data_IF_199232089824
#
_entry.id   IF_199232089824
#
_cell.length_a   1.000
_cell.length_b   1.000
_cell.length_c   1.000
_cell.angle_alpha   90.00
_cell.angle_beta   90.00
_cell.angle_gamma   90.00
#
_symmetry.space_group_name_H-M   'P 1'
#
loop_
_entity.id
_entity.type
_entity.pdbx_description
1 polymer ?
#
# COMPACT_ATOMS: atom_id res chain seq x y z
N UNK A 1 69.53 -61.69 12.92
CA UNK A 1 68.64 -61.13 14.25
C UNK A 1 69.71 -59.76 14.22
N UNK A 2 68.45 -59.33 14.31
CA UNK A 2 68.95 -57.75 14.10
C UNK A 2 67.38 -57.04 14.71
N UNK A 3 67.21 -56.32 16.11
CA UNK A 3 66.20 -55.69 16.65
C UNK A 3 66.35 -54.25 15.95
N UNK A 4 65.22 -53.79 15.17
CA UNK A 4 64.70 -52.55 14.88
C UNK A 4 63.97 -51.76 16.39
N UNK A 5 64.70 -50.38 16.86
CA UNK A 5 63.80 -49.53 18.19
C UNK A 5 62.99 -49.12 16.59
N UNK A 6 61.64 -48.98 17.03
CA UNK A 6 60.62 -48.19 16.77
C UNK A 6 61.02 -46.27 17.67
N UNK A 7 60.94 -45.33 17.19
CA UNK A 7 60.83 -44.27 17.62
C UNK A 7 59.87 -43.50 17.09
N UNK A 8 59.10 -43.53 18.03
CA UNK A 8 57.49 -42.56 18.38
C UNK A 8 57.78 -40.87 18.89
N UNK A 9 57.48 -40.14 17.53
CA UNK A 9 57.71 -38.97 17.44
C UNK A 9 56.15 -38.52 18.28
N UNK A 10 56.17 -37.65 19.20
CA UNK A 10 54.48 -37.53 19.81
C UNK A 10 54.38 -35.55 18.73
N UNK A 11 53.49 -35.28 18.09
CA UNK A 11 53.35 -34.72 17.10
C UNK A 11 51.97 -34.14 18.52
N UNK A 12 52.55 -32.91 18.54
CA UNK A 12 52.07 -31.56 19.68
C UNK A 12 51.10 -30.94 18.83
N UNK A 13 49.86 -31.75 18.59
CA UNK A 13 49.18 -30.54 18.16
C UNK A 13 48.16 -29.21 19.28
N UNK A 14 48.91 -28.16 18.69
CA UNK A 14 48.55 -27.16 19.06
C UNK A 14 47.28 -26.44 19.14
N UNK A 15 45.70 -26.72 19.61
CA UNK A 15 44.61 -26.54 19.34
C UNK A 15 44.86 -24.38 19.68
N UNK A 16 45.06 -23.70 18.21
CA UNK A 16 44.79 -22.19 18.38
C UNK A 16 42.95 -22.04 18.43
N UNK A 17 43.00 -21.97 19.36
CA UNK A 17 41.47 -21.59 19.68
C UNK A 17 41.46 -20.18 18.79
N UNK A 18 40.43 -20.38 17.71
CA UNK A 18 39.97 -18.68 17.36
C UNK A 18 38.93 -17.90 18.18
N UNK A 19 39.15 -16.75 17.99
CA UNK A 19 37.73 -16.16 18.75
C UNK A 19 36.95 -16.14 17.57
N UNK A 20 35.95 -16.87 18.61
CA UNK A 20 34.49 -16.53 17.68
C UNK A 20 33.97 -15.07 17.79
N UNK A 21 34.13 -14.52 16.43
CA UNK A 21 33.80 -13.01 16.27
C UNK A 21 32.07 -13.83 15.85
N UNK A 22 31.04 -13.12 17.09
CA UNK A 22 30.33 -13.14 17.34
C UNK A 22 29.70 -12.07 16.11
N UNK A 23 29.29 -11.67 15.00
CA UNK A 23 28.94 -10.77 13.97
C UNK A 23 27.05 -10.94 14.54
N UNK A 24 27.01 -9.84 15.43
CA UNK A 24 25.50 -9.53 16.02
C UNK A 24 25.77 -8.29 14.47
N UNK A 25 24.70 -9.51 13.77
CA UNK A 25 23.87 -8.36 13.04
C UNK A 25 22.87 -8.00 13.40
N UNK A 26 22.83 -6.52 14.09
CA UNK A 26 22.31 -5.53 14.70
C UNK A 26 21.46 -5.29 13.55
N UNK A 27 20.24 -6.06 13.61
CA UNK A 27 19.14 -5.27 12.79
C UNK A 27 19.23 -3.58 13.07
N UNK A 28 19.70 -2.99 11.98
CA UNK A 28 19.65 -2.09 11.60
C UNK A 28 18.24 -1.38 11.36
N UNK A 29 17.20 -0.96 12.72
CA UNK A 29 16.13 -0.10 12.08
C UNK A 29 16.54 1.04 11.72
N UNK A 30 16.06 0.58 10.53
CA UNK A 30 16.11 1.66 9.04
C UNK A 30 15.56 2.92 9.42
N UNK A 31 16.36 4.08 9.86
CA UNK A 31 16.32 5.12 10.87
C UNK A 31 15.58 6.21 9.50
N UNK A 32 14.54 6.35 9.99
CA UNK A 32 13.57 7.26 9.13
C UNK A 32 14.33 8.39 7.77
N UNK A 33 13.80 7.73 6.54
CA UNK A 33 14.75 9.24 5.80
C UNK A 33 14.19 10.94 6.58
N UNK A 34 15.13 11.30 6.22
CA UNK A 34 14.46 12.98 6.62
C UNK A 34 14.00 13.63 5.35
N UNK A 35 13.25 14.67 5.54
CA UNK A 35 12.31 15.35 4.57
C UNK A 35 13.21 15.37 3.04
N UNK A 36 14.60 16.02 3.17
CA UNK A 36 15.56 16.40 1.96
C UNK A 36 15.66 14.84 1.27
N UNK A 37 15.77 13.70 2.05
CA UNK A 37 16.04 12.24 0.78
C UNK A 37 14.90 11.70 0.27
N UNK A 38 13.90 12.04 0.93
CA UNK A 38 11.80 11.83 0.36
C UNK A 38 12.46 12.85 -0.84
N UNK A 39 12.59 13.90 -0.81
CA UNK A 39 12.43 15.02 -1.94
C UNK A 39 12.97 14.73 -3.12
N UNK A 40 14.01 14.03 -3.33
CA UNK A 40 15.32 13.56 -3.91
C UNK A 40 14.82 12.45 -4.42
N UNK A 41 13.97 11.08 -3.73
CA UNK A 41 13.65 9.99 -4.45
C UNK A 41 12.07 10.03 -4.39
N UNK A 42 11.23 10.05 -5.26
CA UNK A 42 9.79 9.89 -4.84
C UNK A 42 9.57 8.39 -4.44
N UNK A 43 10.55 7.46 -5.37
CA UNK A 43 9.96 6.12 -5.02
C UNK A 43 10.19 5.42 -4.02
N UNK A 44 11.29 6.17 -2.82
CA UNK A 44 11.30 5.62 -2.09
C UNK A 44 10.50 5.96 -0.83
N UNK A 45 9.93 7.19 -0.93
CA UNK A 45 8.77 8.05 -0.11
C UNK A 45 7.19 6.92 -0.23
N UNK A 46 7.01 6.53 -1.75
CA UNK A 46 5.91 5.57 -1.99
C UNK A 46 6.26 4.21 -1.39
N UNK A 47 7.55 3.64 -1.38
CA UNK A 47 8.10 2.11 -1.12
C UNK A 47 7.84 2.49 0.89
N UNK A 48 7.91 3.60 1.39
CA UNK A 48 7.46 3.79 2.84
C UNK A 48 6.75 3.98 3.19
N UNK A 49 5.74 4.36 2.52
CA UNK A 49 3.69 4.50 2.43
C UNK A 49 3.63 2.84 2.62
N UNK A 50 4.26 1.81 1.95
CA UNK A 50 3.55 0.36 1.71
C UNK A 50 4.22 -0.03 3.40
N UNK A 51 5.06 0.97 4.12
CA UNK A 51 5.36 -0.29 5.63
C UNK A 51 4.68 0.46 6.55
N UNK A 52 3.81 1.63 6.44
CA UNK A 52 3.16 2.10 7.24
C UNK A 52 1.73 1.76 7.28
N UNK A 53 0.80 1.29 8.51
CA UNK A 53 -0.57 1.14 8.44
C UNK A 53 -1.14 2.66 8.62
N UNK A 54 -2.17 2.27 7.31
CA UNK A 54 -2.94 3.23 7.02
C UNK A 54 -4.16 3.83 8.02
N UNK A 55 -4.06 3.36 9.33
CA UNK A 55 -4.68 4.02 10.06
C UNK A 55 -3.52 5.07 11.25
N UNK A 56 -2.68 4.77 11.06
CA UNK A 56 -0.97 5.57 11.36
C UNK A 56 -0.58 6.69 10.54
N UNK A 57 -0.95 6.60 9.23
CA UNK A 57 -1.43 7.71 7.76
C UNK A 57 -2.62 8.76 8.32
N UNK A 58 -3.60 8.01 8.45
CA UNK A 58 -4.87 8.64 8.75
C UNK A 58 -4.53 9.24 10.28
N UNK A 59 -3.87 8.96 11.61
CA UNK A 59 -3.55 9.81 12.55
C UNK A 59 -3.02 10.79 12.13
N UNK A 60 -1.70 11.01 11.66
CA UNK A 60 -0.80 11.94 10.89
C UNK A 60 -1.76 12.86 10.24
N UNK A 61 -2.57 12.37 9.09
CA UNK A 61 -3.04 13.20 8.81
C UNK A 61 -3.80 14.77 9.63
N UNK A 62 -5.05 13.56 10.27
CA UNK A 62 -5.88 14.18 11.18
C UNK A 62 -5.27 15.38 11.98
N UNK A 63 -3.79 14.90 12.45
CA UNK A 63 -2.89 16.10 13.46
C UNK A 63 -2.38 17.26 12.86
N UNK A 64 -2.07 16.91 11.42
CA UNK A 64 -1.13 18.26 10.41
C UNK A 64 -1.70 18.97 10.22
N UNK A 65 -2.98 18.23 8.89
CA UNK A 65 -3.91 19.13 8.34
C UNK A 65 -5.54 19.30 8.96
N UNK A 66 -6.09 18.69 9.82
CA UNK A 66 -7.09 18.84 11.18
C UNK A 66 -8.26 18.33 10.38
N UNK A 67 -8.21 17.19 8.67
CA UNK A 67 -9.05 17.20 7.89
C UNK A 67 -8.96 15.41 7.68
N UNK A 68 -10.02 14.85 7.50
CA UNK A 68 -10.07 13.54 6.86
C UNK A 68 -9.95 13.24 5.60
N UNK A 69 -9.17 12.24 5.21
CA UNK A 69 -8.75 11.98 3.57
C UNK A 69 -9.31 10.80 3.54
N UNK A 70 -9.44 10.05 4.26
CA UNK A 70 -9.97 8.13 4.34
C UNK A 70 -11.76 8.09 3.87
N UNK A 71 -11.23 7.19 2.80
CA UNK A 71 -12.67 6.85 2.38
C UNK A 71 -13.70 6.09 3.53
N UNK A 72 -14.69 6.26 3.08
CA UNK A 72 -15.80 4.98 3.98
C UNK A 72 -15.72 3.94 3.94
N UNK A 73 -16.51 3.21 5.26
CA UNK A 73 -16.40 1.93 5.43
C UNK A 73 -16.95 1.11 4.40
N UNK A 74 -17.58 1.43 3.47
CA UNK A 74 -18.33 0.91 2.04
C UNK A 74 -16.87 0.39 1.23
N UNK A 75 -15.64 1.21 1.18
CA UNK A 75 -14.71 0.87 0.41
C UNK A 75 -13.62 -0.10 1.02
N UNK A 76 -14.21 -1.51 0.13
CA UNK A 76 -13.58 -2.50 1.32
C UNK A 76 -12.59 -3.35 0.39
N UNK A 77 -11.61 -4.14 0.40
CA UNK A 77 -10.77 -4.86 -0.06
C UNK A 77 -11.71 -6.26 -0.34
N UNK A 78 -11.47 -6.30 -2.05
CA UNK A 78 -12.40 -7.94 -2.63
C UNK A 78 -11.24 -8.51 -2.09
N UNK A 79 -9.95 -9.05 -1.06
CA UNK A 79 -9.37 -10.12 -0.41
C UNK A 79 -8.14 -8.75 0.23
N UNK A 80 -7.84 -9.75 1.22
CA UNK A 80 -6.74 -8.97 2.01
C UNK A 80 -5.75 -8.67 1.33
N UNK A 81 -5.60 -7.20 1.20
CA UNK A 81 -3.82 -6.76 0.56
C UNK A 81 -3.59 -5.25 1.26
N UNK A 82 -2.45 -4.83 0.78
CA UNK A 82 -1.62 -3.73 1.37
C UNK A 82 -0.84 -3.56 -0.25
N UNK A 83 -1.23 -1.63 -0.34
CA UNK A 83 -0.31 -0.95 -1.11
C UNK A 83 -0.02 0.64 -0.91
N UNK A 84 0.89 1.01 -1.39
CA UNK A 84 0.81 2.60 -1.79
C UNK A 84 1.13 3.27 -3.51
N UNK A 85 0.78 4.07 -3.75
CA UNK A 85 1.18 4.45 -4.79
C UNK A 85 0.19 5.90 -5.27
N UNK A 86 1.22 6.48 -6.12
CA UNK A 86 -0.01 7.52 -6.68
C UNK A 86 -1.20 7.81 -7.89
N UNK A 87 -2.35 8.14 -7.34
CA UNK A 87 -3.63 8.11 -8.47
C UNK A 87 -3.36 8.57 -9.39
N UNK A 88 -3.76 7.48 -10.55
CA UNK A 88 -4.32 8.11 -11.74
C UNK A 88 -5.97 8.21 -11.92
N UNK A 89 -6.54 9.61 -11.64
CA UNK A 89 -8.22 9.53 -11.42
C UNK A 89 -8.73 8.96 -12.72
N UNK A 90 -9.90 8.43 -12.87
CA UNK A 90 -10.80 8.33 -14.04
C UNK A 90 -12.45 8.27 -13.78
N UNK A 91 -13.02 9.13 -14.53
CA UNK A 91 -14.31 9.38 -14.70
C UNK A 91 -15.22 8.64 -15.21
N UNK A 92 -16.15 7.60 -15.13
CA UNK A 92 -17.17 7.20 -15.87
C UNK A 92 -18.26 7.95 -15.50
N UNK A 93 -18.83 8.95 -16.55
CA UNK A 93 -20.27 9.22 -16.21
C UNK A 93 -21.63 8.46 -17.01
N UNK A 94 -22.68 8.49 -16.27
CA UNK A 94 -23.56 7.53 -16.64
C UNK A 94 -24.51 8.47 -17.68
N UNK A 95 -24.50 7.39 -18.66
CA UNK A 95 -24.92 8.54 -20.02
C UNK A 95 -25.29 6.77 -20.60
N UNK A 96 -26.42 6.43 -21.10
CA UNK A 96 -26.90 5.31 -22.26
C UNK A 96 -26.70 6.22 -23.53
N UNK A 97 -26.28 4.94 -24.15
CA UNK A 97 -25.39 5.15 -25.37
C UNK A 97 -24.79 3.66 -26.26
N UNK A 98 -25.02 3.74 -27.44
CA UNK A 98 -24.66 2.40 -28.11
C UNK A 98 -23.55 2.28 -29.06
N UNK A 99 -22.41 3.75 -28.49
CA UNK A 99 -20.91 4.42 -28.93
C UNK A 99 -20.34 3.15 -28.58
N UNK A 100 -19.41 2.34 -29.56
CA UNK A 100 -18.59 1.54 -29.20
C UNK A 100 -17.23 1.85 -28.62
N UNK A 101 -16.78 2.95 -28.92
CA UNK A 101 -15.77 4.12 -28.79
C UNK A 101 -16.09 4.37 -26.92
N UNK A 102 -17.26 4.29 -26.29
CA UNK A 102 -17.58 5.23 -25.27
C UNK A 102 -16.95 4.96 -23.97
N UNK A 103 -15.63 4.08 -23.55
CA UNK A 103 -15.06 3.78 -22.71
C UNK A 103 -13.69 4.04 -23.17
N UNK A 104 -13.29 3.83 -24.26
CA UNK A 104 -12.02 4.01 -24.87
C UNK A 104 -11.00 4.48 -23.97
N UNK A 105 -11.28 5.59 -23.63
CA UNK A 105 -10.67 6.82 -22.59
C UNK A 105 -10.30 6.59 -21.05
N UNK A 106 -11.03 5.77 -20.57
CA UNK A 106 -10.90 4.88 -19.48
C UNK A 106 -9.65 3.47 -19.68
N UNK A 107 -9.69 2.89 -20.65
CA UNK A 107 -8.43 2.29 -21.30
C UNK A 107 -7.34 2.78 -21.50
N UNK A 108 -7.46 3.68 -22.46
CA UNK A 108 -6.32 4.72 -22.82
C UNK A 108 -5.63 4.99 -21.48
N UNK A 109 -6.45 5.43 -20.40
CA UNK A 109 -5.49 5.24 -19.16
C UNK A 109 -4.62 4.22 -18.42
N UNK A 110 -5.02 3.05 -18.63
CA UNK A 110 -4.68 1.69 -17.70
C UNK A 110 -3.11 1.67 -18.80
N UNK A 111 -3.31 1.72 -20.00
CA UNK A 111 -2.25 2.09 -20.94
C UNK A 111 -1.03 3.40 -20.90
N UNK A 112 -1.58 4.31 -20.59
CA UNK A 112 -0.82 5.19 -20.58
C UNK A 112 -0.06 5.64 -18.78
N UNK A 113 -0.95 4.73 -18.12
CA UNK A 113 -0.25 4.06 -16.43
C UNK A 113 1.19 3.56 -16.49
N UNK A 114 1.48 3.23 -15.29
CA UNK A 114 2.63 2.36 -14.86
C UNK A 114 2.89 1.92 -13.90
N UNK A 115 4.25 0.93 -13.22
CA UNK A 115 4.75 0.67 -12.43
C UNK A 115 4.32 1.24 -11.17
N UNK A 116 3.49 0.44 -10.31
CA UNK A 116 3.43 1.72 -8.89
C UNK A 116 1.69 2.56 -8.63
N UNK A 117 1.67 2.85 -10.24
CA UNK A 117 0.47 3.55 -10.26
C UNK A 117 -0.48 2.99 -9.04
N UNK A 118 -1.76 3.90 -8.69
CA UNK A 118 -2.97 3.49 -8.31
C UNK A 118 -3.94 3.80 -9.14
N UNK A 119 -5.26 2.85 -9.66
CA UNK A 119 -6.67 3.30 -10.59
C UNK A 119 -7.26 3.64 -10.34
N UNK A 120 -8.05 4.69 -9.60
CA UNK A 120 -8.73 5.37 -9.04
C UNK A 120 -9.92 5.68 -9.76
N UNK A 121 -11.03 5.03 -9.95
CA UNK A 121 -12.37 5.04 -10.45
C UNK A 121 -13.30 5.85 -10.11
N UNK A 122 -14.13 7.31 -10.49
CA UNK A 122 -15.42 7.06 -9.87
C UNK A 122 -16.37 6.56 -11.28
N UNK A 123 -17.27 5.76 -10.60
CA UNK A 123 -18.56 5.73 -11.22
C UNK A 123 -19.90 6.14 -10.87
N UNK A 124 -20.25 7.18 -11.90
CA UNK A 124 -21.23 8.29 -11.09
C UNK A 124 -22.57 7.66 -10.90
N UNK A 125 -23.12 7.76 -9.98
CA UNK A 125 -24.45 6.63 -9.44
C UNK A 125 -24.15 4.85 -10.01
N UNK A 126 -22.80 4.85 -9.41
CA UNK A 126 -22.69 3.25 -9.93
C UNK A 126 -22.65 1.96 -8.82
N UNK A 127 -23.40 1.97 -7.86
CA UNK A 127 -23.67 1.32 -6.96
C UNK A 127 -24.10 -0.21 -7.71
N UNK A 128 -24.76 -0.26 -8.40
CA UNK A 128 -25.09 -1.45 -9.10
C UNK A 128 -24.54 -1.70 -10.36
N UNK A 129 -23.15 -0.93 -10.98
CA UNK A 129 -22.43 -0.91 -11.67
C UNK A 129 -21.14 -1.29 -12.08
N UNK A 130 -20.69 -2.74 -12.59
CA UNK A 130 -19.32 -2.61 -12.34
C UNK A 130 -18.24 -2.08 -13.23
N UNK A 131 -17.44 -0.76 -12.98
CA UNK A 131 -16.71 -0.48 -13.38
C UNK A 131 -15.59 -1.08 -13.92
N UNK A 132 -14.98 -1.83 -12.86
CA UNK A 132 -14.22 -2.97 -13.46
C UNK A 132 -14.40 -4.44 -13.19
N UNK A 133 -13.45 -5.04 -14.29
CA UNK A 133 -13.60 -6.13 -14.22
C UNK A 133 -12.23 -7.23 -14.21
N UNK A 134 -11.93 -8.67 -14.29
CA UNK A 134 -10.86 -9.13 -14.71
C UNK A 134 -9.99 -8.87 -15.63
N UNK A 135 -10.42 -8.78 -17.06
CA UNK A 135 -9.98 -7.90 -18.72
C UNK A 135 -8.66 -6.53 -18.12
N UNK A 136 -9.24 -5.48 -17.76
CA UNK A 136 -8.96 -4.86 -17.19
C UNK A 136 -7.65 -4.53 -15.93
N UNK A 137 -7.87 -5.30 -14.85
CA UNK A 137 -6.84 -6.14 -13.44
C UNK A 137 -6.36 -6.81 -14.23
N UNK A 138 -5.79 -7.64 -15.58
CA UNK A 138 -5.06 -7.88 -15.81
C UNK A 138 -4.25 -7.23 -16.44
N UNK A 139 -4.65 -6.58 -17.43
CA UNK A 139 -4.07 -5.29 -17.87
C UNK A 139 -3.07 -4.47 -16.65
N UNK A 140 -3.42 -3.81 -15.87
CA UNK A 140 -2.76 -3.05 -14.85
C UNK A 140 -2.27 -4.16 -14.34
N UNK A 141 -2.49 -5.34 -14.12
CA UNK A 141 -1.26 -6.10 -13.09
C UNK A 141 -0.14 -6.40 -13.68
N UNK A 142 0.00 -6.57 -15.30
CA UNK A 142 0.98 -6.68 -16.38
C UNK A 142 1.52 -5.75 -16.52
N UNK A 143 0.91 -4.37 -16.52
CA UNK A 143 1.83 -3.56 -15.88
C UNK A 143 2.70 -2.41 -14.93
N UNK A 144 2.42 -3.79 -14.05
CA UNK A 144 2.81 -2.94 -12.52
C UNK A 144 2.10 -1.82 -11.70
N UNK A 145 0.69 -1.72 -11.97
CA UNK A 145 -0.03 -0.86 -11.10
C UNK A 145 0.08 -1.75 -9.18
N UNK A 146 -0.18 -0.99 -8.61
CA UNK A 146 -0.19 -1.49 -7.27
C UNK A 146 -1.43 -1.70 -6.74
N UNK A 147 -2.83 -1.18 -7.18
CA UNK A 147 -3.38 -1.28 -7.27
C UNK A 147 -4.92 -0.71 -7.73
N UNK A 148 -5.91 -0.70 -7.55
CA UNK A 148 -7.00 -0.29 -8.19
C UNK A 148 -7.66 -0.08 -6.90
N UNK A 149 -8.68 1.27 -6.94
CA UNK A 149 -10.02 1.92 -5.76
C UNK A 149 -11.15 2.43 -7.14
N UNK A 150 -12.25 1.62 -6.45
CA UNK A 150 -13.25 1.92 -7.54
C UNK A 150 -14.54 2.32 -6.66
N UNK A 151 -14.84 3.32 -6.63
CA UNK A 151 -16.11 4.00 -6.04
C UNK A 151 -17.59 3.51 -7.14
N UNK A 152 -17.83 2.35 -6.76
CA UNK A 152 -18.67 1.56 -7.38
C UNK A 152 -18.33 0.20 -7.78
N UNK A 153 -19.17 -1.08 -8.52
CA UNK A 153 -18.94 -2.19 -8.59
C UNK A 153 -18.07 -2.41 -9.47
N UNK A 154 -17.26 -3.60 -8.92
CA UNK A 154 -16.23 -5.09 -9.73
C UNK A 154 -16.99 -6.04 -9.62
N UNK A 155 -16.18 -6.39 -10.57
CA UNK A 155 -16.76 -8.11 -11.39
C UNK A 155 -15.23 -8.64 -11.45
N UNK A 156 -15.15 -10.21 -12.19
CA UNK A 156 -14.67 -11.22 -11.75
C UNK A 156 -13.69 -11.61 -10.82
N UNK A 157 -14.63 -11.66 -9.76
CA UNK A 157 -13.40 -11.51 -8.67
C UNK A 157 -12.22 -12.62 -8.81
N UNK A 158 -12.79 -14.32 -8.74
CA UNK A 158 -11.55 -15.00 -9.10
C UNK A 158 -10.94 -14.95 -10.08
N UNK A 159 -10.69 -14.16 -10.92
CA UNK A 159 -10.04 -13.28 -11.96
C UNK A 159 -9.00 -12.59 -11.20
N UNK A 160 -9.49 -11.60 -9.96
CA UNK A 160 -8.57 -10.86 -10.33
C UNK A 160 -7.46 -11.46 -8.39
N UNK A 161 -8.39 -12.27 -8.05
CA UNK A 161 -7.72 -12.88 -6.95
C UNK A 161 -6.71 -14.26 -7.67
N UNK A 162 -6.86 -14.70 -8.40
CA UNK A 162 -5.82 -15.41 -9.24
C UNK A 162 -4.28 -14.66 -9.46
N UNK A 163 -4.58 -14.13 -10.24
CA UNK A 163 -3.71 -12.91 -10.59
C UNK A 163 -3.16 -12.17 -9.29
N UNK A 164 -3.59 -12.15 -8.23
CA UNK A 164 -3.37 -11.17 -6.73
C UNK A 164 -3.07 -9.73 -6.97
N UNK A 165 -4.31 -9.21 -7.92
CA UNK A 165 -4.68 -7.73 -7.92
C UNK A 165 -5.21 -6.92 -7.10
N UNK A 166 -4.34 -6.23 -6.21
CA UNK A 166 -5.31 -5.45 -5.42
C UNK A 166 -6.46 -4.78 -6.44
N UNK A 167 -7.80 -5.07 -4.94
CA UNK A 167 -8.69 -3.89 -5.54
C UNK A 167 -9.37 -3.91 -4.19
N UNK A 168 -9.87 -2.11 -4.30
CA UNK A 168 -11.16 -1.80 -3.32
C UNK A 168 -12.10 -1.37 -4.12
N UNK A 169 -13.29 -1.82 -3.50
CA UNK A 169 -14.83 -1.43 -4.65
C UNK A 169 -15.67 -0.98 -3.43
N UNK A 170 -17.13 -0.59 -3.71
CA UNK A 170 -17.81 -0.42 -3.18
C UNK A 170 -18.88 -1.46 -2.89
N UNK A 171 -18.94 -1.88 -4.31
CA UNK A 171 -19.54 -3.39 -4.18
C UNK A 171 -19.25 -4.26 -5.47
N UNK A 172 -19.70 -5.18 -5.12
CA UNK A 172 -19.51 -6.47 -6.36
C UNK A 172 -20.43 -6.78 -6.73
N UNK A 173 -20.56 -6.66 -8.18
CA UNK A 173 -21.61 -6.91 -8.98
C UNK A 173 -22.00 -7.17 -10.42
N UNK A 174 -22.32 -8.55 -11.19
CA UNK A 174 -22.39 -9.09 -12.20
C UNK A 174 -22.31 -8.14 -13.39
N UNK A 175 -22.78 -6.98 -13.16
CA UNK A 175 -23.12 -6.12 -14.79
C UNK A 175 -22.23 -5.20 -15.15
N UNK A 176 -22.27 -4.76 -16.07
CA UNK A 176 -21.06 -3.56 -17.00
C UNK A 176 -21.83 -2.47 -17.15
N UNK A 177 -20.71 -1.54 -17.56
CA UNK A 177 -20.85 0.11 -17.51
C UNK A 177 -20.73 0.04 -19.17
N UNK A 178 -20.89 -0.66 -20.17
CA UNK A 178 -20.69 -0.84 -21.54
C UNK A 178 -22.37 -0.55 -21.77
N UNK A 179 -22.50 0.60 -22.18
CA UNK A 179 -23.57 0.90 -23.27
C UNK A 179 -24.28 1.80 -21.93
N UNK A 180 -23.94 2.05 -20.66
CA UNK A 180 -24.64 2.98 -19.74
C UNK A 180 -23.76 3.65 -18.81
N UNK A 181 -22.22 4.16 -19.77
CA UNK A 181 -21.67 4.30 -19.44
C UNK A 181 -20.97 5.36 -20.40
N UNK A 182 -20.25 6.25 -20.13
CA UNK A 182 -19.13 7.11 -20.74
C UNK A 182 -17.87 7.45 -20.48
N UNK A 183 -16.71 7.44 -21.03
CA UNK A 183 -15.67 8.06 -20.16
C UNK A 183 -15.57 9.74 -19.96
N UNK A 184 -16.05 9.88 -18.90
CA UNK A 184 -15.60 11.87 -18.41
C UNK A 184 -14.41 11.94 -18.36
N UNK A 185 -13.64 11.46 -18.04
CA UNK A 185 -11.96 12.33 -18.10
C UNK A 185 -11.38 11.36 -17.02
N UNK A 186 -9.85 11.87 -17.00
CA UNK A 186 -8.59 11.01 -16.16
C UNK A 186 -7.77 12.14 -15.65
N UNK A 187 -7.19 12.11 -14.63
CA UNK A 187 -6.31 12.62 -14.10
C UNK A 187 -7.03 13.85 -13.47
N UNK A 188 -8.79 14.36 -13.69
CA UNK A 188 -9.33 15.61 -13.12
C UNK A 188 -9.73 14.99 -11.45
N UNK A 189 -9.74 15.67 -10.59
CA UNK A 189 -9.83 15.85 -9.57
C UNK A 189 -11.54 15.31 -9.09
N UNK A 190 -11.77 14.35 -8.31
CA UNK A 190 -12.63 13.53 -8.26
C UNK A 190 -13.29 13.36 -6.96
N UNK A 191 -14.44 13.04 -6.39
CA UNK A 191 -14.80 12.87 -4.49
C UNK A 191 -14.95 11.48 -5.36
N UNK A 192 -14.14 10.17 -4.11
CA UNK A 192 -14.41 9.17 -4.21
C UNK A 192 -15.23 8.72 -3.29
N UNK A 193 -16.03 8.06 -2.68
CA UNK A 193 -16.85 7.47 -1.71
C UNK A 193 -16.28 8.87 -0.67
N UNK A 194 -16.99 10.20 -0.66
CA UNK A 194 -16.67 11.06 0.22
C UNK A 194 -15.82 11.68 0.72
N UNK A 195 -14.33 10.97 -0.18
CA UNK A 195 -12.93 12.15 -0.05
C UNK A 195 -12.61 12.40 -1.87
N UNK A 196 -12.25 13.37 -1.08
CA UNK A 196 -11.79 14.33 -2.22
C UNK A 196 -10.31 13.49 -2.67
N UNK A 197 -10.05 13.29 -4.10
CA UNK A 197 -8.79 12.31 -4.75
C UNK A 197 -8.33 13.35 -6.20
N UNK A 198 -6.94 14.07 -6.32
CA UNK A 198 -6.60 14.62 -7.34
C UNK A 198 -5.36 13.90 -7.84
N UNK A 199 -5.07 13.68 -9.24
CA UNK A 199 -4.00 13.23 -9.38
C UNK A 199 -2.61 13.07 -8.87
N UNK A 200 -1.87 11.77 -9.04
CA UNK A 200 -0.43 12.21 -8.03
C UNK A 200 -0.91 11.96 -6.74
N UNK A 201 -1.86 12.46 -6.12
CA UNK A 201 -2.28 11.86 -4.35
C UNK A 201 -2.12 10.71 -4.27
N UNK A 202 -0.83 10.19 -3.15
CA UNK A 202 -0.57 8.79 -2.52
C UNK A 202 -1.52 8.37 -1.62
N UNK A 203 -2.47 7.25 -2.87
CA UNK A 203 -3.21 6.30 -1.99
C UNK A 203 -2.54 4.92 -0.90
N UNK A 204 -3.08 5.28 -0.21
CA UNK A 204 -2.28 4.29 1.30
C UNK A 204 -3.76 3.72 1.38
N UNK A 205 -3.56 1.74 1.23
CA UNK A 205 -4.49 0.76 1.50
C UNK A 205 -4.23 -0.09 2.10
N UNK A 206 -4.78 -0.59 3.03
CA UNK A 206 -4.57 -1.91 3.63
C UNK A 206 -6.00 -2.92 4.29
N UNK A 207 -6.34 -3.45 5.16
CA UNK A 207 -7.76 -3.91 5.30
C UNK A 207 -8.48 -2.95 6.44
N UNK A 208 -7.45 -2.13 6.79
CA UNK A 208 -8.34 -0.93 7.36
C UNK A 208 -9.49 -0.41 6.61
N UNK A 209 -8.73 0.17 5.23
CA UNK A 209 -9.83 1.05 4.50
C UNK A 209 -8.37 1.60 3.62
N UNK A 210 -8.98 2.86 2.82
CA UNK A 210 -8.20 3.40 2.13
C UNK A 210 -7.90 5.20 2.40
N UNK A 211 -6.61 5.46 2.40
CA UNK A 211 -6.28 7.05 2.68
C UNK A 211 -5.36 7.73 1.53
N UNK A 212 -5.96 8.59 1.59
CA UNK A 212 -5.47 9.76 0.45
C UNK A 212 -4.90 10.69 0.98
N UNK A 213 -3.57 10.50 0.74
CA UNK A 213 -2.57 11.41 1.05
C UNK A 213 -2.17 12.35 -0.03
N UNK A 214 -2.63 13.77 -0.02
CA UNK A 214 -2.19 14.73 -0.65
C UNK A 214 -0.58 15.07 -0.78
N UNK A 215 -0.48 14.79 -2.04
CA UNK A 215 0.90 15.03 -2.72
C UNK A 215 1.82 16.33 -2.37
N UNK A 216 1.31 17.01 -1.79
CA UNK A 216 1.90 18.75 -1.26
C UNK A 216 2.32 18.42 -0.17
N UNK A 217 1.81 17.62 0.58
CA UNK A 217 2.11 17.09 2.26
C UNK A 217 2.53 15.80 2.81
N UNK A 218 2.19 14.92 1.62
CA UNK A 218 2.87 13.77 1.80
C UNK A 218 4.33 13.17 2.23
N UNK A 219 5.29 14.18 2.50
CA UNK A 219 6.46 14.06 2.76
C UNK A 219 6.39 14.27 4.57
N UNK A 220 6.18 15.58 5.17
CA UNK A 220 5.08 15.12 6.54
C UNK A 220 4.42 14.82 7.23
N UNK A 221 3.54 14.14 6.30
CA UNK A 221 2.67 13.00 6.87
C UNK A 221 3.67 11.75 6.89
N UNK A 222 4.24 11.32 6.40
CA UNK A 222 4.58 10.08 6.34
C UNK A 222 5.95 10.33 7.28
N UNK A 223 6.78 11.05 7.41
CA UNK A 223 7.70 10.99 8.61
C UNK A 223 6.15 11.10 10.12
N UNK A 224 5.60 11.88 9.89
CA UNK A 224 4.49 11.62 11.19
C UNK A 224 3.70 10.57 11.38
N UNK A 225 3.70 9.97 10.36
CA UNK A 225 2.99 8.66 10.50
C UNK A 225 3.62 7.25 11.05
N UNK A 226 4.81 7.57 10.35
CA UNK A 226 6.10 6.62 10.90
C UNK A 226 6.10 6.71 12.08
N UNK A 227 6.41 7.93 12.51
CA UNK A 227 6.65 7.96 14.27
C UNK A 227 5.61 7.40 14.95
N UNK A 228 4.33 7.24 14.72
CA UNK A 228 2.87 6.87 15.49
C UNK A 228 3.13 5.65 14.96
N UNK A 229 3.72 4.96 14.37
CA UNK A 229 3.25 3.46 13.70
C UNK A 229 4.27 3.03 14.65
N UNK A 230 5.56 3.36 14.78
CA UNK A 230 6.85 2.79 15.86
C UNK A 230 6.56 2.67 17.12
N UNK A 231 5.70 3.80 17.22
CA UNK A 231 5.47 3.88 18.79
C UNK A 231 4.51 2.91 19.16
N UNK A 232 3.34 2.54 18.39
CA UNK A 232 2.57 1.75 18.57
C UNK A 232 2.74 0.30 18.87
N UNK A 233 3.63 0.35 17.50
CA UNK A 233 4.10 -1.22 17.62
C UNK A 233 5.36 -1.42 18.69
N UNK A 234 5.80 0.06 19.40
CA UNK A 234 6.40 -0.68 20.35
C UNK A 234 5.90 -0.50 21.48
N UNK A 235 4.50 -0.48 22.04
CA UNK A 235 3.33 -0.30 22.82
C UNK A 235 3.20 -1.79 22.93
N UNK A 236 2.82 -2.38 21.72
CA UNK A 236 2.14 -3.94 22.03
C UNK A 236 3.27 -5.35 22.89
N UNK A 237 4.25 -5.03 22.56
CA UNK A 237 4.96 -6.24 23.36
C UNK A 237 5.08 -5.36 24.82
N UNK A 238 4.85 -4.23 25.42
CA UNK A 238 4.63 -4.01 26.81
C UNK A 238 3.62 -4.32 27.47
N UNK A 239 2.37 -4.30 26.53
CA UNK A 239 1.22 -4.13 26.85
C UNK A 239 0.92 -5.71 26.93
N UNK A 240 1.36 -6.98 26.21
CA UNK A 240 1.40 -7.89 26.09
C UNK A 240 2.06 -8.63 27.27
N UNK A 241 3.03 -7.76 27.95
CA UNK A 241 3.98 -8.49 28.82
C UNK A 241 3.72 -7.95 30.37
N UNK A 242 2.92 -6.74 30.58
CA UNK A 242 2.35 -6.00 31.36
C UNK A 242 0.76 -6.08 31.66
N UNK A 243 -0.03 -6.38 30.81
CA UNK A 243 -1.39 -6.65 31.00
C UNK A 243 -2.45 -5.34 31.30
N UNK A 244 -1.28 -4.17 30.92
CA UNK A 244 -1.86 -2.76 31.34
C UNK A 244 -2.00 -1.75 29.77
N UNK A 245 -3.32 -1.37 29.47
CA UNK A 245 -3.04 -0.29 28.20
C UNK A 245 -2.50 1.04 28.94
N UNK A 246 -2.94 1.48 30.05
CA UNK A 246 -2.96 2.74 30.83
C UNK A 246 -1.28 2.86 31.51
N UNK A 247 -0.51 1.72 31.83
CA UNK A 247 0.97 2.05 31.72
C UNK A 247 1.82 2.32 30.48
N UNK A 248 1.27 1.61 29.49
CA UNK A 248 2.06 1.58 27.89
C UNK A 248 1.49 2.82 27.95
N UNK A 249 0.13 3.78 27.47
CA UNK A 249 -0.27 5.04 27.45
C UNK A 249 1.16 5.90 28.05
N UNK A 250 1.11 5.62 29.52
CA UNK A 250 1.80 6.80 30.32
C UNK A 250 3.11 6.26 30.33
N UNK A 251 3.76 5.38 30.27
CA UNK A 251 5.51 4.84 29.49
C UNK A 251 5.42 5.37 27.71
N UNK A 252 4.73 5.43 26.81
CA UNK A 252 5.08 5.88 25.57
C UNK A 252 4.39 7.64 25.21
N UNK A 253 3.72 7.75 26.03
CA UNK A 253 3.05 9.02 26.20
C UNK A 253 1.72 9.43 25.10
N UNK A 254 1.34 8.40 24.05
CA UNK A 254 0.20 8.25 23.40
C UNK A 254 -0.49 7.13 23.51
N UNK A 255 -2.13 7.83 23.46
CA UNK A 255 -3.41 7.08 22.97
C UNK A 255 -3.40 8.03 21.60
#
# INVERSE_FOLDING_TARGET
>A
MARSRLVQAFICVGLVSLPAVWIVLALRADTPLTEAQYRADPAKMIEAFRHVEAASVSDAEERLLHQKHYMSHRMQPIFPTKFAGPAITVLLKKEENNDPQALNGMLAAIDAGGPGAVYVMKVEDGEDIAGMGGLMGTAMFSRGFAGAVIDGGVRDLPQLKRIGFPVYATGVVPSSSVSHYRFGGVNIPLDIDGTRVEANDIIVADQDGVVVVPLADAQKILILAQELDNTEHSMLPYIEKFHSIEDAVKHFGRI
#
